data_IF_494846443957
#
_entry.id   IF_494846443957
#
_cell.length_a   1.000
_cell.length_b   1.000
_cell.length_c   1.000
_cell.angle_alpha   90.00
_cell.angle_beta   90.00
_cell.angle_gamma   90.00
#
_symmetry.space_group_name_H-M   'P 1'
#
loop_
_entity.id
_entity.type
_entity.pdbx_description
1 polymer ?
#
# COMPACT_ATOMS: atom_id res chain seq x y z
N UNK A 1 -21.08 -24.71 14.90
CA UNK A 1 -21.74 -23.73 15.65
C UNK A 1 -21.05 -23.09 16.48
N UNK A 2 -20.22 -22.17 15.99
CA UNK A 2 -19.90 -20.61 17.23
C UNK A 2 -19.83 -19.92 16.31
N UNK A 3 -20.84 -19.08 16.59
CA UNK A 3 -21.15 -17.33 15.58
C UNK A 3 -20.25 -16.98 16.86
N UNK A 4 -19.35 -15.99 16.81
CA UNK A 4 -18.73 -15.32 17.82
C UNK A 4 -18.84 -13.74 16.88
N UNK A 5 -20.02 -12.99 16.77
CA UNK A 5 -20.21 -11.71 15.90
C UNK A 5 -19.91 -10.83 17.29
N UNK A 6 -18.24 -10.46 17.11
CA UNK A 6 -18.14 -9.29 17.50
C UNK A 6 -19.20 -7.94 17.55
N UNK A 7 -19.83 -8.01 18.20
CA UNK A 7 -20.85 -6.57 18.50
C UNK A 7 -20.16 -5.62 18.69
N UNK A 8 -19.56 -4.69 17.55
CA UNK A 8 -19.08 -3.23 17.67
C UNK A 8 -20.21 -2.64 17.45
N UNK A 9 -21.31 -2.25 18.25
CA UNK A 9 -22.23 -1.40 18.62
C UNK A 9 -22.44 -0.64 20.14
N UNK A 10 -21.43 -0.01 19.99
CA UNK A 10 -21.36 1.26 21.02
C UNK A 10 -20.33 1.61 21.29
N UNK A 11 -19.36 2.62 20.49
CA UNK A 11 -19.17 3.77 20.74
C UNK A 11 -18.60 4.89 19.72
N UNK A 12 -20.30 5.68 19.95
CA UNK A 12 -21.05 6.89 18.81
C UNK A 12 -20.32 7.81 18.67
N UNK A 13 -18.81 8.13 19.30
CA UNK A 13 -18.41 9.23 19.25
C UNK A 13 -16.48 9.01 18.68
N UNK A 14 -15.89 8.44 18.37
CA UNK A 14 -14.60 8.44 17.56
C UNK A 14 -14.50 7.59 16.31
N UNK A 15 -15.95 7.69 15.63
CA UNK A 15 -16.49 6.81 14.17
C UNK A 15 -15.90 7.22 12.94
N UNK A 16 -15.63 8.37 12.93
CA UNK A 16 -15.45 8.94 11.73
C UNK A 16 -14.10 9.18 10.90
N UNK A 17 -13.25 9.25 11.79
CA UNK A 17 -11.60 9.13 11.01
C UNK A 17 -11.28 7.77 11.12
N UNK A 18 -11.35 7.14 12.07
CA UNK A 18 -10.84 5.69 11.93
C UNK A 18 -11.37 4.65 10.51
N UNK A 19 -12.93 4.85 10.75
CA UNK A 19 -13.47 4.12 9.59
C UNK A 19 -13.18 4.36 8.37
N UNK A 20 -12.83 6.13 7.81
CA UNK A 20 -12.20 5.85 6.31
C UNK A 20 -11.02 5.48 6.17
N UNK A 21 -10.05 5.68 6.96
CA UNK A 21 -8.82 4.61 7.03
C UNK A 21 -8.79 3.35 6.79
N UNK A 22 -9.64 2.92 7.49
CA UNK A 22 -10.16 1.31 7.65
C UNK A 22 -10.32 1.18 5.45
N UNK A 23 -11.21 1.38 5.66
CA UNK A 23 -11.90 1.74 4.40
C UNK A 23 -11.10 1.68 3.39
N UNK A 24 -10.20 2.37 3.17
CA UNK A 24 -9.09 2.70 2.06
C UNK A 24 -7.82 1.67 1.85
N UNK A 25 -7.56 0.98 3.40
CA UNK A 25 -6.86 0.05 3.60
C UNK A 25 -7.16 -0.67 3.21
N UNK A 26 -8.45 -1.31 3.49
CA UNK A 26 -9.28 -2.55 3.04
C UNK A 26 -9.74 -2.70 2.01
N UNK A 27 -9.49 -1.52 1.09
CA UNK A 27 -9.61 -1.62 -0.40
C UNK A 27 -8.66 -2.12 -1.43
N UNK A 28 -7.68 -2.07 -0.59
CA UNK A 28 -6.39 -2.60 -1.53
C UNK A 28 -6.13 -4.26 -1.15
N UNK A 29 -6.03 -4.68 -1.96
CA UNK A 29 -5.29 -6.17 -1.64
C UNK A 29 -4.25 -6.08 -1.47
N UNK A 30 -3.45 -6.33 -0.79
CA UNK A 30 -1.54 -6.54 -0.17
C UNK A 30 -1.74 -7.93 0.17
N UNK A 31 -0.74 -8.61 -0.93
CA UNK A 31 0.09 -9.63 -0.34
C UNK A 31 1.55 -9.77 -0.12
N UNK A 32 1.91 -10.09 -0.21
CA UNK A 32 3.63 -9.76 0.36
C UNK A 32 4.27 -11.05 0.21
N UNK A 33 5.68 -10.97 -0.75
CA UNK A 33 6.58 -12.29 -0.85
C UNK A 33 7.93 -11.78 -0.04
N UNK A 34 8.69 -12.18 0.53
CA UNK A 34 10.32 -12.57 1.11
C UNK A 34 11.00 -12.70 -0.27
N UNK A 35 11.69 -12.15 -0.80
CA UNK A 35 12.21 -12.86 -1.74
C UNK A 35 13.88 -13.15 -1.58
N UNK A 36 14.72 -12.10 -0.31
CA UNK A 36 16.33 -12.33 -0.02
C UNK A 36 16.15 -12.14 1.62
N UNK A 37 16.27 -12.92 2.13
CA UNK A 37 16.63 -13.10 3.62
C UNK A 37 18.41 -13.28 4.27
N UNK A 38 19.62 -12.54 3.74
CA UNK A 38 20.91 -12.88 3.49
C UNK A 38 21.59 -11.56 4.10
N UNK A 39 22.85 -11.91 4.12
CA UNK A 39 24.04 -11.40 4.83
C UNK A 39 25.18 -10.81 3.58
N UNK A 40 25.39 -9.12 3.55
CA UNK A 40 26.17 -9.07 2.56
C UNK A 40 27.04 -8.14 3.03
N UNK A 41 28.37 -8.57 2.51
CA UNK A 41 30.37 -8.44 3.59
C UNK A 41 30.48 -6.69 2.31
N UNK A 42 30.50 -6.06 2.43
CA UNK A 42 31.02 -4.58 2.05
C UNK A 42 32.45 -5.17 1.43
N UNK A 43 32.54 -4.52 0.03
CA UNK A 43 31.40 -3.70 -0.79
C UNK A 43 30.69 -4.12 -1.65
N UNK A 44 29.38 -4.11 -1.87
CA UNK A 44 28.38 -4.68 -2.79
C UNK A 44 27.54 -3.75 -3.49
N UNK A 45 26.93 -4.13 -4.17
CA UNK A 45 25.88 -3.78 -5.04
C UNK A 45 24.79 -4.84 -5.49
N UNK A 46 23.49 -4.30 -5.71
CA UNK A 46 22.84 -4.76 -5.99
C UNK A 46 21.27 -4.44 -6.95
N UNK A 47 21.68 -4.43 -8.18
CA UNK A 47 20.20 -3.63 -9.12
C UNK A 47 19.03 -4.15 -9.07
N UNK A 48 17.99 -3.45 -8.47
CA UNK A 48 16.78 -3.74 -8.28
C UNK A 48 16.08 -2.94 -9.58
N UNK A 49 15.13 -3.79 -10.79
CA UNK A 49 14.71 -3.60 -11.63
C UNK A 49 13.42 -2.50 -11.67
N UNK A 50 13.04 -1.74 -12.20
CA UNK A 50 11.29 -1.50 -11.98
C UNK A 50 10.40 -2.33 -11.99
N UNK A 51 9.05 -2.20 -11.36
CA UNK A 51 7.93 -2.99 -11.17
C UNK A 51 7.84 -3.57 -12.07
N UNK A 52 8.12 -3.32 -13.59
CA UNK A 52 6.72 -4.00 -14.73
C UNK A 52 8.07 -5.38 -14.80
N UNK A 53 9.66 -5.00 -15.00
CA UNK A 53 10.43 -6.04 -14.72
C UNK A 53 10.11 -7.02 -13.78
N UNK A 54 10.06 -6.68 -12.61
CA UNK A 54 10.17 -7.44 -11.84
C UNK A 54 8.41 -8.21 -11.70
N UNK A 55 7.58 -7.54 -12.27
CA UNK A 55 6.36 -8.75 -12.06
C UNK A 55 6.05 -9.38 -12.91
N UNK A 56 7.22 -8.95 -14.49
CA UNK A 56 7.08 -9.88 -15.48
C UNK A 56 8.19 -11.23 -14.75
N UNK A 57 9.38 -10.87 -14.43
CA UNK A 57 10.08 -12.06 -13.80
C UNK A 57 9.47 -13.17 -12.78
N UNK A 58 8.43 -12.27 -12.02
CA UNK A 58 7.77 -13.24 -11.34
C UNK A 58 6.36 -13.55 -11.35
N UNK A 59 6.07 -13.81 -12.91
CA UNK A 59 4.99 -14.25 -13.76
C UNK A 59 3.31 -13.43 -13.17
N UNK A 60 3.36 -12.22 -12.32
CA UNK A 60 2.42 -12.10 -12.10
C UNK A 60 1.18 -11.30 -13.38
N UNK A 61 0.38 -11.32 -13.14
CA UNK A 61 -0.63 -10.57 -14.11
C UNK A 61 -0.77 -9.28 -13.98
N UNK A 62 -1.31 -9.00 -15.56
CA UNK A 62 -1.06 -7.06 -15.76
C UNK A 62 -1.35 -6.27 -14.57
N UNK A 63 -2.43 -6.50 -13.73
CA UNK A 63 -3.45 -5.82 -12.83
C UNK A 63 -2.78 -5.74 -11.55
N UNK A 64 -1.43 -6.44 -10.75
CA UNK A 64 -0.56 -6.64 -9.90
C UNK A 64 0.06 -5.14 -10.23
N UNK A 65 0.50 -4.18 -9.14
CA UNK A 65 1.10 -3.73 -9.02
C UNK A 65 2.29 -4.19 -8.07
N UNK A 66 3.72 -4.21 -8.15
CA UNK A 66 4.74 -4.82 -7.48
C UNK A 66 5.60 -3.50 -6.73
N UNK A 67 5.51 -3.64 -5.63
CA UNK A 67 6.42 -2.72 -4.74
C UNK A 67 7.30 -3.21 -3.66
N UNK A 68 8.49 -3.27 -4.01
CA UNK A 68 9.97 -3.65 -3.57
C UNK A 68 9.90 -2.96 -2.21
N UNK A 69 10.18 -3.42 -1.21
CA UNK A 69 10.50 -3.53 0.44
C UNK A 69 11.85 -4.03 0.47
N UNK A 70 12.34 -3.12 1.67
CA UNK A 70 14.06 -3.20 1.96
C UNK A 70 14.08 -3.03 3.42
N UNK A 71 14.16 -3.96 3.98
CA UNK A 71 14.49 -3.85 5.53
C UNK A 71 15.94 -4.47 6.21
N UNK A 72 16.80 -3.47 7.17
CA UNK A 72 17.96 -3.55 7.36
C UNK A 72 17.99 -4.27 9.23
N UNK A 73 18.54 -5.42 9.22
CA UNK A 73 18.32 -6.41 10.31
C UNK A 73 19.48 -5.47 11.06
N UNK A 74 20.71 -5.67 10.27
CA UNK A 74 22.12 -5.61 10.81
C UNK A 74 22.55 -4.78 10.13
N UNK A 75 23.36 -3.33 10.15
CA UNK A 75 24.56 -2.73 9.57
C UNK A 75 23.21 -1.41 9.31
N UNK A 76 23.92 -1.14 7.70
CA UNK A 76 22.83 -0.17 6.96
C UNK A 76 22.79 -0.61 5.45
N UNK A 77 22.48 0.27 4.15
CA UNK A 77 22.57 0.09 3.00
C UNK A 77 22.60 1.33 2.68
N UNK A 78 22.92 1.95 1.68
CA UNK A 78 22.39 3.26 0.59
C UNK A 78 21.72 2.33 -0.67
N UNK A 79 19.74 3.54 -0.76
CA UNK A 79 19.06 3.28 -1.95
C UNK A 79 19.63 4.06 -2.43
N UNK A 80 20.19 4.09 -3.78
CA UNK A 80 20.04 4.85 -4.71
C UNK A 80 19.15 4.60 -6.13
N UNK A 81 18.00 5.78 -6.26
CA UNK A 81 17.07 5.85 -7.21
C UNK A 81 17.80 6.12 -8.51
N UNK A 82 17.35 5.36 -9.38
CA UNK A 82 17.96 6.15 -10.54
C UNK A 82 16.83 7.55 -11.08
N UNK A 83 18.39 8.27 -11.25
CA UNK A 83 18.46 9.69 -11.29
C UNK A 83 17.23 10.49 -9.83
N UNK A 84 17.88 9.88 -8.97
CA UNK A 84 16.93 10.50 -7.57
C UNK A 84 18.36 10.33 -6.18
N UNK A 85 17.96 10.99 -5.18
CA UNK A 85 18.88 11.60 -4.43
C UNK A 85 19.10 9.93 -3.39
N UNK A 86 20.06 9.67 -2.98
CA UNK A 86 20.97 8.61 -2.16
C UNK A 86 20.31 8.75 -0.55
N UNK A 87 19.57 7.96 -0.31
CA UNK A 87 19.09 7.32 1.29
C UNK A 87 20.14 6.43 1.63
N UNK A 88 20.10 6.72 2.75
CA UNK A 88 20.61 5.30 3.69
C UNK A 88 19.22 5.26 4.53
N UNK A 89 19.85 3.86 4.91
CA UNK A 89 18.39 2.97 5.74
C UNK A 89 19.59 2.01 6.58
N UNK A 90 19.52 2.27 7.96
CA UNK A 90 20.12 1.99 9.06
C UNK A 90 19.30 0.59 9.66
N UNK A 91 19.59 0.22 10.67
CA UNK A 91 18.98 -0.98 11.21
C UNK A 91 18.41 -0.98 12.01
N UNK A 92 17.12 -1.57 11.47
CA UNK A 92 16.00 -1.67 12.37
C UNK A 92 14.81 -0.69 11.48
N UNK A 93 15.55 -0.20 10.36
CA UNK A 93 14.59 0.72 9.44
C UNK A 93 14.45 0.17 7.91
N UNK A 94 13.26 0.33 7.67
CA UNK A 94 12.51 -0.24 6.34
C UNK A 94 12.17 0.87 5.02
N UNK A 95 12.78 0.98 4.17
CA UNK A 95 12.15 1.66 3.10
C UNK A 95 11.40 0.74 2.01
N UNK A 96 10.48 1.20 1.43
CA UNK A 96 9.43 1.26 0.34
C UNK A 96 9.39 1.69 -0.98
N UNK A 97 9.04 1.25 -1.70
CA UNK A 97 9.52 1.95 -3.40
C UNK A 97 8.04 1.99 -4.14
N UNK A 98 7.38 2.50 -3.64
CA UNK A 98 5.91 2.69 -4.16
C UNK A 98 6.05 3.25 -5.50
N UNK A 99 7.09 4.05 -6.29
CA UNK A 99 6.95 4.33 -7.30
C UNK A 99 7.12 3.59 -8.29
N UNK A 100 7.59 2.46 -7.92
CA UNK A 100 8.64 1.16 -8.52
C UNK A 100 9.38 1.41 -9.68
N UNK A 101 10.58 2.49 -9.37
CA UNK A 101 11.28 2.97 -9.95
C UNK A 101 12.47 2.27 -10.01
N UNK A 102 13.39 1.86 -10.80
CA UNK A 102 14.92 0.86 -10.45
C UNK A 102 15.53 1.55 -9.74
N UNK A 103 16.32 1.06 -8.66
CA UNK A 103 17.27 1.51 -7.76
C UNK A 103 18.39 0.70 -7.28
N UNK A 104 19.52 1.10 -6.91
CA UNK A 104 20.03 0.32 -6.48
C UNK A 104 20.36 0.34 -4.86
N UNK A 105 20.67 -1.23 -4.56
CA UNK A 105 20.94 -1.37 -2.70
C UNK A 105 22.74 -1.03 -2.84
N UNK A 106 22.93 -0.53 -2.00
CA UNK A 106 24.45 -1.06 -1.98
C UNK A 106 24.98 -0.46 -0.39
N UNK A 107 26.33 -0.99 -0.35
CA UNK A 107 27.31 -0.69 0.61
C UNK A 107 28.46 -0.13 0.71
N UNK A 108 29.44 0.52 0.86
CA UNK A 108 30.76 0.47 0.33
C UNK A 108 31.41 1.33 -0.91
N UNK A 109 32.07 1.84 -1.73
CA UNK A 109 32.92 2.08 -2.29
C UNK A 109 33.50 0.91 -3.59
N UNK A 110 33.52 1.71 -4.70
CA UNK A 110 34.40 0.49 -5.80
C UNK A 110 33.71 -0.85 -6.16
N UNK A 111 32.42 -1.06 -5.42
CA UNK A 111 31.66 -2.43 -5.86
C UNK A 111 31.50 -2.78 -7.22
N UNK A 112 31.18 -3.96 -6.74
CA UNK A 112 31.06 -4.92 -8.16
C UNK A 112 28.93 -4.62 -8.56
N UNK A 113 28.15 -4.21 -8.81
CA UNK A 113 26.70 -4.06 -9.46
C UNK A 113 26.34 -5.28 -9.79
N UNK A 114 25.18 -5.99 -9.10
CA UNK A 114 24.79 -7.36 -9.94
C UNK A 114 23.41 -7.20 -9.68
N UNK A 115 22.68 -7.57 -10.76
CA UNK A 115 21.29 -7.55 -11.08
C UNK A 115 20.71 -8.61 -9.97
N UNK A 116 19.24 -8.65 -9.29
CA UNK A 116 18.88 -9.05 -8.06
C UNK A 116 18.53 -10.52 -8.46
N UNK A 117 17.86 -10.71 -10.12
CA UNK A 117 17.51 -11.73 -10.77
C UNK A 117 18.79 -13.14 -10.56
N UNK A 118 20.04 -12.56 -10.25
CA UNK A 118 20.92 -13.32 -10.44
C UNK A 118 20.95 -13.95 -9.01
N UNK A 119 20.55 -13.36 -7.92
CA UNK A 119 19.87 -13.99 -6.61
C UNK A 119 19.21 -14.48 -6.35
N UNK A 120 17.95 -14.47 -7.04
CA UNK A 120 16.89 -15.16 -6.73
C UNK A 120 16.89 -16.45 -7.87
N UNK A 121 17.68 -16.60 -8.90
CA UNK A 121 17.33 -17.54 -10.21
C UNK A 121 18.85 -18.71 -9.44
N UNK A 122 19.26 -18.78 -8.51
CA UNK A 122 20.40 -19.59 -7.76
C UNK A 122 21.62 -19.78 -7.98
N UNK A 123 22.17 -18.45 -8.87
CA UNK A 123 23.10 -17.90 -8.63
C UNK A 123 24.37 -17.76 -7.35
N UNK A 124 23.74 -17.53 -6.60
CA UNK A 124 24.02 -17.99 -4.66
C UNK A 124 24.58 -16.20 -4.79
N UNK A 125 24.88 -15.46 -3.49
CA UNK A 125 25.28 -14.34 -3.15
C UNK A 125 26.77 -14.79 -3.20
N UNK A 126 27.28 -13.56 -4.37
CA UNK A 126 28.92 -13.46 -3.88
C UNK A 126 29.35 -12.74 -3.52
N UNK A 127 28.45 -12.22 -2.43
CA UNK A 127 29.12 -10.92 -0.71
C UNK A 127 28.63 -11.55 0.29
N UNK A 128 28.57 -13.08 0.12
CA UNK A 128 27.79 -13.90 1.53
C UNK A 128 29.34 -13.77 2.31
N UNK A 129 29.63 -13.00 3.64
CA UNK A 129 30.69 -13.17 4.29
C UNK A 129 30.75 -14.50 5.22
N UNK A 130 31.91 -14.65 5.12
CA UNK A 130 32.60 -15.92 5.99
C UNK A 130 31.90 -15.88 7.64
N UNK A 131 32.34 -17.12 8.42
CA UNK A 131 32.28 -16.84 10.22
C UNK A 131 32.54 -15.79 10.71
N UNK A 132 33.89 -15.39 10.44
CA UNK A 132 34.74 -14.42 10.93
C UNK A 132 34.27 -12.84 10.43
N UNK A 133 33.83 -12.58 9.90
CA UNK A 133 33.01 -11.24 9.10
C UNK A 133 31.56 -11.35 9.33
N UNK A 134 31.22 -12.26 9.72
CA UNK A 134 29.33 -12.22 9.76
C UNK A 134 29.14 -10.85 10.59
N UNK A 135 29.46 -10.71 12.13
CA UNK A 135 29.18 -9.81 12.72
C UNK A 135 29.50 -8.53 11.77
N UNK A 136 30.22 -7.83 11.20
CA UNK A 136 30.39 -6.97 10.13
C UNK A 136 29.86 -6.64 8.71
N UNK A 137 28.80 -7.56 8.84
CA UNK A 137 28.24 -7.62 7.19
C UNK A 137 26.77 -7.58 7.51
N UNK A 138 26.27 -6.39 6.49
CA UNK A 138 24.95 -6.18 6.63
C UNK A 138 23.77 -6.90 6.36
N UNK A 139 23.09 -7.20 7.03
CA UNK A 139 22.01 -8.20 6.87
C UNK A 139 20.72 -7.54 6.35
N UNK A 140 20.12 -7.96 5.64
CA UNK A 140 19.02 -7.69 4.66
C UNK A 140 17.56 -8.96 4.39
N UNK A 141 16.62 -7.97 4.93
CA UNK A 141 15.29 -8.78 4.30
C UNK A 141 14.58 -8.07 3.26
N UNK A 142 14.63 -8.57 2.00
CA UNK A 142 14.34 -7.71 0.50
C UNK A 142 12.87 -8.67 0.48
N UNK A 143 11.83 -8.08 -0.28
CA UNK A 143 11.02 -8.70 -1.05
C UNK A 143 9.61 -7.79 -1.55
N UNK A 144 8.62 -8.42 -1.72
CA UNK A 144 7.47 -7.42 -2.95
C UNK A 144 6.04 -7.49 -1.86
N UNK A 145 5.43 -6.11 -2.45
CA UNK A 145 3.76 -6.06 -1.96
C UNK A 145 3.94 -6.32 -3.16
N UNK A 146 2.67 -7.06 -3.38
CA UNK A 146 1.70 -7.02 -4.58
C UNK A 146 0.07 -6.76 -4.18
N UNK A 147 0.16 -5.52 -4.57
CA UNK A 147 -1.33 -4.75 -4.62
C UNK A 147 -2.23 -4.60 -5.82
N UNK A 148 -3.48 -4.80 -5.66
CA UNK A 148 -4.62 -4.92 -6.30
C UNK A 148 -4.83 -3.52 -5.70
N UNK A 149 -6.09 -3.61 -7.29
CA UNK A 149 -6.86 -2.12 -6.90
C UNK A 149 -6.38 -0.51 -6.33
N UNK A 150 -5.26 -0.54 -6.55
CA UNK A 150 -4.42 0.67 -6.29
C UNK A 150 -4.67 1.78 -6.99
N UNK A 151 -5.52 1.93 -8.52
CA UNK A 151 -5.09 2.91 -9.26
C UNK A 151 -6.41 3.95 -9.13
N UNK A 152 -7.55 3.47 -8.31
CA UNK A 152 -8.67 4.33 -7.96
C UNK A 152 -8.40 4.59 -6.14
N UNK A 153 -7.34 4.35 -5.84
CA UNK A 153 -7.02 4.81 -3.75
C UNK A 153 -6.64 5.58 -3.59
N UNK A 154 -7.40 6.81 -3.19
CA UNK A 154 -6.42 8.06 -2.78
C UNK A 154 -5.68 7.51 -1.96
N UNK A 155 -5.45 7.14 -0.77
CA UNK A 155 -4.02 6.54 -0.08
C UNK A 155 -2.76 6.59 -0.74
N UNK A 156 -3.11 5.58 -1.50
CA UNK A 156 -1.92 5.20 -2.40
C UNK A 156 -1.60 6.12 -3.73
N UNK A 157 -2.22 7.07 -4.11
CA UNK A 157 -1.75 8.84 -5.34
C UNK A 157 -1.52 9.23 -4.08
N UNK A 158 -1.21 8.80 -2.77
CA UNK A 158 -1.14 9.81 -2.30
C UNK A 158 0.51 9.79 -1.37
N UNK A 159 0.82 8.47 -1.66
CA UNK A 159 2.29 8.04 -1.06
C UNK A 159 3.65 8.56 -1.69
N UNK A 160 4.76 8.78 -1.44
CA UNK A 160 5.70 8.81 -1.69
C UNK A 160 6.49 7.91 -2.83
N UNK A 161 7.25 8.06 -3.65
CA UNK A 161 7.68 7.11 -4.51
C UNK A 161 8.63 6.29 -4.21
N UNK A 162 9.58 6.89 -2.80
CA UNK A 162 10.37 5.98 -1.87
C UNK A 162 10.20 6.53 -0.86
N UNK A 163 9.20 5.45 0.44
CA UNK A 163 9.25 5.52 1.87
C UNK A 163 9.93 5.64 2.57
N UNK A 164 10.61 5.92 3.38
CA UNK A 164 11.23 5.48 4.29
C UNK A 164 10.98 5.67 5.93
N UNK A 165 10.92 4.93 6.55
CA UNK A 165 10.15 4.31 8.00
C UNK A 165 11.34 4.11 8.76
N UNK A 166 11.58 5.29 10.18
CA UNK A 166 12.54 4.75 11.27
C UNK A 166 11.83 5.32 12.04
N UNK A 167 11.89 4.46 13.57
CA UNK A 167 11.92 5.16 14.42
C UNK A 167 12.30 6.86 15.11
N UNK A 168 13.04 7.46 14.82
CA UNK A 168 13.61 8.60 15.24
C UNK A 168 12.59 9.63 13.50
N UNK A 169 12.29 9.36 13.07
CA UNK A 169 11.46 9.94 12.12
C UNK A 169 10.09 9.80 11.99
N UNK A 170 9.65 8.90 12.92
CA UNK A 170 8.09 8.57 12.75
C UNK A 170 7.46 8.57 14.33
N UNK A 171 8.54 8.61 15.29
CA UNK A 171 8.19 8.60 16.44
C UNK A 171 7.71 7.56 17.02
N UNK A 172 6.37 6.96 17.59
CA UNK A 172 5.45 5.97 18.22
C UNK A 172 5.33 5.10 17.54
N UNK A 173 6.32 3.95 16.64
CA UNK A 173 6.20 3.13 15.95
C UNK A 173 6.08 1.79 16.85
N UNK A 174 4.55 1.91 17.34
CA UNK A 174 4.48 0.93 19.04
C UNK A 174 4.52 -0.45 18.48
N UNK A 175 4.47 -0.95 17.10
CA UNK A 175 3.93 -2.34 16.50
C UNK A 175 5.05 -2.50 15.31
N UNK A 176 5.76 -1.91 14.78
CA UNK A 176 6.63 -1.97 13.48
C UNK A 176 7.72 -2.43 13.77
N UNK A 177 8.42 -2.54 15.25
CA UNK A 177 9.41 -3.41 15.19
C UNK A 177 9.31 -4.80 15.84
N UNK A 178 8.22 -4.93 15.79
CA UNK A 178 7.73 -6.55 16.88
C UNK A 178 7.23 -7.01 15.04
N UNK A 179 6.66 -6.75 14.45
CA UNK A 179 6.27 -6.85 13.18
C UNK A 179 7.42 -7.87 12.46
N UNK A 180 8.48 -6.71 12.26
CA UNK A 180 9.47 -7.10 11.76
C UNK A 180 10.33 -7.92 12.05
N UNK A 181 10.49 -8.15 13.36
CA UNK A 181 11.13 -8.81 14.31
C UNK A 181 10.52 -10.50 13.75
N UNK A 182 9.25 -10.30 14.31
CA UNK A 182 8.70 -11.32 14.07
C UNK A 182 9.01 -12.18 12.55
N UNK A 183 8.64 -11.59 11.59
CA UNK A 183 8.60 -11.90 10.29
C UNK A 183 10.33 -12.34 9.92
N UNK A 184 10.94 -11.22 10.44
CA UNK A 184 12.92 -12.13 10.73
C UNK A 184 12.92 -13.20 10.98
N UNK A 185 12.21 -13.60 12.27
CA UNK A 185 12.30 -15.16 13.05
C UNK A 185 11.77 -16.10 12.20
N UNK A 186 10.32 -16.26 11.69
CA UNK A 186 9.46 -16.82 10.87
C UNK A 186 10.40 -17.48 9.75
N UNK A 187 10.95 -16.04 9.09
CA UNK A 187 11.55 -16.75 7.96
C UNK A 187 12.87 -17.50 7.95
N UNK A 188 13.36 -17.45 9.11
CA UNK A 188 14.87 -18.24 9.83
C UNK A 188 14.65 -19.40 10.10
N UNK A 189 13.81 -19.94 10.47
CA UNK A 189 13.02 -20.78 10.99
C UNK A 189 12.48 -22.01 10.26
N UNK A 190 12.05 -21.68 8.95
CA UNK A 190 11.65 -22.65 8.26
C UNK A 190 10.69 -24.11 8.94
N UNK A 191 9.51 -23.32 9.92
CA UNK A 191 8.62 -24.18 10.52
C UNK A 191 7.63 -24.45 9.64
N UNK A 192 6.90 -25.71 9.89
CA UNK A 192 5.95 -26.29 9.09
C UNK A 192 4.88 -24.96 9.25
N UNK A 193 4.37 -24.22 7.70
CA UNK A 193 3.10 -23.30 7.88
C UNK A 193 3.85 -21.45 7.84
N UNK A 194 5.45 -21.57 8.17
CA UNK A 194 6.06 -20.37 8.75
C UNK A 194 5.53 -19.39 7.14
N UNK A 195 5.48 -19.97 5.75
CA UNK A 195 5.44 -18.94 4.34
C UNK A 195 4.23 -18.58 4.66
N UNK A 196 3.00 -19.18 5.47
CA UNK A 196 1.19 -18.44 5.36
C UNK A 196 1.69 -17.58 6.37
N UNK A 197 2.37 -17.69 7.32
CA UNK A 197 2.74 -16.78 8.56
C UNK A 197 3.17 -15.51 8.23
N UNK A 198 4.43 -15.66 7.19
CA UNK A 198 5.15 -14.45 6.60
C UNK A 198 3.91 -13.86 6.04
N UNK A 199 3.43 -14.59 5.25
CA UNK A 199 2.13 -13.48 4.10
C UNK A 199 1.44 -12.92 5.18
N UNK A 200 1.30 -13.04 6.09
CA UNK A 200 0.00 -12.78 6.70
C UNK A 200 0.97 -11.29 7.38
N UNK A 201 2.13 -11.46 7.97
CA UNK A 201 2.88 -10.40 8.51
C UNK A 201 3.53 -9.47 7.69
N UNK A 202 3.73 -9.60 6.69
CA UNK A 202 3.53 -8.78 4.94
C UNK A 202 1.97 -8.03 4.98
N UNK A 203 1.28 -7.98 5.03
CA UNK A 203 -0.27 -7.48 5.29
C UNK A 203 0.05 -6.29 6.39
N UNK A 204 -0.25 -7.40 7.32
CA UNK A 204 0.44 -6.06 8.84
C UNK A 204 1.18 -5.40 8.56
N UNK A 205 2.72 -5.75 8.29
CA UNK A 205 3.54 -4.66 8.23
C UNK A 205 3.24 -3.88 7.35
N UNK A 206 2.61 -3.82 5.99
CA UNK A 206 2.19 -2.77 5.03
C UNK A 206 0.92 -2.04 5.61
N UNK A 207 -0.11 -2.35 6.43
CA UNK A 207 -0.97 -1.72 6.90
C UNK A 207 -0.32 -0.94 7.95
N UNK A 208 0.66 -1.16 9.24
CA UNK A 208 1.71 -0.47 10.06
C UNK A 208 2.83 0.84 9.44
N UNK A 209 3.34 0.06 8.28
CA UNK A 209 3.75 1.22 7.95
C UNK A 209 3.20 2.27 7.40
N UNK A 210 2.27 2.05 6.38
CA UNK A 210 1.43 3.27 6.16
C UNK A 210 0.55 4.46 7.17
N UNK A 211 0.48 3.25 8.09
CA UNK A 211 -0.20 4.00 9.48
C UNK A 211 0.88 5.22 10.15
N UNK A 212 2.44 4.45 9.90
CA UNK A 212 3.17 5.21 10.64
C UNK A 212 3.77 6.41 9.43
N UNK A 213 3.34 6.37 8.61
CA UNK A 213 3.44 7.69 7.08
C UNK A 213 2.56 8.69 7.67
N UNK A 214 1.48 7.73 7.86
CA UNK A 214 -0.47 8.86 8.23
C UNK A 214 -0.19 9.70 9.34
N UNK A 215 0.54 8.99 10.79
CA UNK A 215 0.87 9.58 11.75
C UNK A 215 1.71 10.75 11.94
N UNK A 216 2.68 10.70 10.70
CA UNK A 216 4.08 11.43 10.61
C UNK A 216 3.47 12.72 10.17
N UNK A 217 4.30 13.85 11.41
CA UNK A 217 4.12 15.64 10.75
C UNK A 217 4.62 15.54 9.19
N UNK A 218 5.59 14.58 8.49
CA UNK A 218 5.84 14.76 7.41
C UNK A 218 5.34 14.87 5.94
N UNK A 219 4.06 14.24 6.75
CA UNK A 219 3.29 14.27 5.05
C UNK A 219 2.39 15.09 4.65
N UNK A 220 2.82 15.58 3.64
CA UNK A 220 2.27 16.91 2.79
C UNK A 220 1.50 16.20 1.83
N UNK A 221 0.60 14.94 1.83
CA UNK A 221 -0.28 14.37 1.42
C UNK A 221 -2.08 15.33 1.96
N UNK A 222 -2.36 15.74 0.58
CA UNK A 222 -3.94 16.44 0.71
C UNK A 222 -4.58 15.58 0.97
N UNK A 223 -4.62 14.04 0.27
CA UNK A 223 -5.55 13.56 0.42
C UNK A 223 -5.78 13.38 2.55
N UNK A 224 -4.48 13.09 3.03
CA UNK A 224 -4.48 12.77 4.67
C UNK A 224 -4.96 14.30 5.05
N UNK A 225 -4.80 15.70 4.91
CA UNK A 225 -5.19 16.49 5.34
C UNK A 225 -6.18 17.34 5.33
N UNK A 226 -6.96 16.44 3.80
CA UNK A 226 -8.36 16.43 3.81
C UNK A 226 -9.13 15.52 4.87
N UNK A 227 -8.78 14.19 5.48
CA UNK A 227 -8.97 13.62 6.73
C UNK A 227 -8.87 14.47 7.64
N UNK A 228 -8.12 15.08 8.16
CA UNK A 228 -7.65 15.77 9.24
C UNK A 228 -8.72 17.00 9.41
N UNK A 229 -9.28 17.40 8.33
CA UNK A 229 -10.10 18.61 8.47
C UNK A 229 -11.32 18.04 8.46
N UNK A 230 -12.21 19.05 9.77
CA UNK A 230 -13.41 18.00 10.69
C UNK A 230 -14.20 17.89 9.46
N UNK A 231 -14.31 18.81 8.56
CA UNK A 231 -15.45 18.60 7.37
C UNK A 231 -15.52 18.48 6.06
N UNK A 232 -14.23 18.40 5.86
CA UNK A 232 -14.10 17.09 4.68
C UNK A 232 -13.90 15.51 5.36
N UNK A 233 -13.63 15.57 6.35
CA UNK A 233 -12.97 14.34 6.74
C UNK A 233 -14.50 13.48 7.39
N UNK A 234 -15.37 14.20 7.72
CA UNK A 234 -16.44 14.10 7.83
C UNK A 234 -17.92 13.90 6.62
N UNK A 235 -17.60 14.26 5.88
CA UNK A 235 -17.92 14.24 4.21
C UNK A 235 -17.46 13.03 3.53
N UNK A 236 -16.01 12.78 3.61
CA UNK A 236 -15.59 11.58 3.28
C UNK A 236 -15.72 10.02 3.50
N UNK A 237 -16.42 10.52 5.23
CA UNK A 237 -17.05 9.33 5.92
C UNK A 237 -18.34 8.84 5.87
N UNK A 238 -19.19 9.97 5.68
CA UNK A 238 -20.70 9.76 5.02
C UNK A 238 -20.57 9.24 3.74
N UNK A 239 -19.65 9.25 2.71
CA UNK A 239 -19.20 8.81 1.32
C UNK A 239 -19.46 7.35 1.33
N UNK A 240 -17.99 6.91 2.24
CA UNK A 240 -17.68 5.92 2.32
C UNK A 240 -18.37 5.10 2.89
N UNK A 241 -19.17 5.49 4.19
CA UNK A 241 -20.12 4.29 4.76
C UNK A 241 -21.64 3.79 3.82
N UNK A 242 -21.82 4.94 3.06
CA UNK A 242 -22.89 4.71 2.20
C UNK A 242 -22.82 4.53 0.78
N UNK A 243 -21.75 4.18 0.18
CA UNK A 243 -21.61 4.36 -1.21
C UNK A 243 -22.37 4.27 -2.59
N UNK A 244 -23.82 3.62 -2.02
CA UNK A 244 -24.60 3.62 -3.02
C UNK A 244 -25.54 4.89 -2.79
N UNK A 245 -25.38 5.48 -2.35
CA UNK A 245 -26.65 6.25 -1.66
C UNK A 245 -26.62 7.68 -2.72
N UNK A 246 -27.53 8.58 -2.90
CA UNK A 246 -27.59 9.35 -3.82
C UNK A 246 -27.45 10.77 -3.26
N UNK A 247 -26.06 10.54 -3.61
CA UNK A 247 -25.30 11.88 -3.19
C UNK A 247 -25.38 13.06 -3.88
N UNK A 248 -25.02 14.43 -3.68
CA UNK A 248 -25.48 15.58 -4.26
C UNK A 248 -24.50 16.56 -3.19
N UNK A 249 -23.87 17.66 -3.85
CA UNK A 249 -22.88 18.85 -2.86
C UNK A 249 -23.90 19.33 -2.45
N UNK A 250 -25.31 19.25 -2.23
CA UNK A 250 -26.22 20.13 -1.25
C UNK A 250 -26.41 18.72 0.05
N UNK A 251 -26.93 17.61 -0.14
CA UNK A 251 -26.58 16.88 0.33
C UNK A 251 -25.48 16.75 1.62
N UNK A 252 -24.48 16.50 0.64
CA UNK A 252 -22.94 16.54 1.58
C UNK A 252 -22.93 17.77 2.71
N UNK A 253 -23.08 18.91 1.89
CA UNK A 253 -23.08 20.47 2.73
C UNK A 253 -23.42 20.21 3.70
N UNK A 254 -25.28 19.48 3.34
CA UNK A 254 -25.78 19.76 4.83
C UNK A 254 -25.54 18.94 5.82
N UNK A 255 -24.81 17.82 5.86
CA UNK A 255 -24.14 16.60 6.60
C UNK A 255 -23.43 17.45 7.25
N UNK A 256 -22.62 18.24 6.62
CA UNK A 256 -21.62 18.76 7.13
C UNK A 256 -21.85 20.50 8.05
N UNK A 257 -23.25 21.05 8.26
CA UNK A 257 -23.68 21.97 8.27
C UNK A 257 -23.18 23.12 7.65
N UNK A 258 -22.96 23.54 6.29
CA UNK A 258 -22.50 24.56 5.75
C UNK A 258 -22.98 24.39 4.40
N UNK A 259 -22.83 26.01 3.90
CA UNK A 259 -23.10 26.20 2.58
C UNK A 259 -22.56 24.99 1.22
N UNK A 260 -23.43 24.63 0.35
CA UNK A 260 -23.07 23.99 -0.65
C UNK A 260 -22.04 24.77 -1.22
N UNK A 261 -21.49 26.19 -1.72
CA UNK A 261 -20.56 26.71 -2.51
C UNK A 261 -19.67 26.52 -1.61
N UNK A 262 -19.46 27.10 0.02
CA UNK A 262 -18.83 27.02 1.12
C UNK A 262 -18.08 25.81 1.06
N UNK A 263 -18.92 24.28 0.97
CA UNK A 263 -18.39 22.90 1.39
C UNK A 263 -17.78 22.93 -0.15
N UNK A 264 -18.16 22.76 -1.61
CA UNK A 264 -17.48 22.47 -2.66
C UNK A 264 -15.94 22.73 -2.71
N UNK A 265 -15.60 24.41 -2.12
CA UNK A 265 -14.69 24.78 -2.47
C UNK A 265 -13.81 24.45 -1.60
N UNK A 266 -13.84 24.63 -0.11
CA UNK A 266 -13.38 23.55 0.71
C UNK A 266 -12.97 22.10 0.41
N UNK A 267 -13.92 21.44 0.20
CA UNK A 267 -13.47 20.22 -0.02
C UNK A 267 -12.35 19.66 -1.67
N UNK A 268 -13.09 20.86 -2.84
CA UNK A 268 -11.69 21.15 -3.77
C UNK A 268 -10.75 21.31 -3.57
N UNK A 269 -10.28 22.71 -2.53
CA UNK A 269 -8.96 22.60 -2.02
C UNK A 269 -8.41 21.77 -0.88
N UNK A 270 -8.91 21.01 -0.18
CA UNK A 270 -8.51 20.44 0.60
C UNK A 270 -7.94 18.98 0.02
N UNK A 271 -8.45 18.35 -1.32
CA UNK A 271 -8.37 16.94 -1.66
C UNK A 271 -8.01 17.02 -3.68
N UNK A 272 -8.25 18.14 -3.84
CA UNK A 272 -7.32 18.57 -5.38
C UNK A 272 -9.02 18.07 -6.15
N UNK A 273 -10.51 17.34 -5.57
CA UNK A 273 -11.16 16.94 -6.56
C UNK A 273 -12.31 16.99 -6.23
N UNK A 274 -13.37 18.00 -7.05
CA UNK A 274 -14.45 18.02 -6.36
C UNK A 274 -15.39 17.13 -5.65
N UNK A 275 -16.36 17.71 -4.77
CA UNK A 275 -17.01 15.86 -3.97
C UNK A 275 -17.57 15.34 -5.21
N UNK A 276 -18.45 15.64 -6.41
CA UNK A 276 -18.78 14.53 -7.22
C UNK A 276 -17.61 13.35 -7.53
N UNK A 277 -17.07 13.82 -8.22
CA UNK A 277 -15.67 13.38 -8.68
C UNK A 277 -14.94 12.24 -7.81
N UNK A 278 -15.11 12.74 -6.26
CA UNK A 278 -14.44 12.20 -5.01
C UNK A 278 -15.64 10.71 -5.32
N UNK A 279 -16.84 11.19 -5.16
CA UNK A 279 -17.55 10.13 -4.85
C UNK A 279 -17.54 8.78 -6.13
N UNK A 280 -17.52 9.57 -7.63
CA UNK A 280 -17.32 8.40 -8.30
C UNK A 280 -16.29 7.74 -8.63
N UNK A 281 -15.12 8.19 -7.81
CA UNK A 281 -14.15 7.27 -7.90
C UNK A 281 -13.77 6.66 -6.93
N UNK A 282 -14.17 7.02 -5.75
CA UNK A 282 -14.98 5.96 -4.60
C UNK A 282 -15.46 4.60 -4.72
N UNK A 283 -17.11 4.84 -5.81
CA UNK A 283 -17.52 3.90 -6.20
C UNK A 283 -16.79 2.83 -6.96
N UNK A 284 -15.96 3.56 -8.33
CA UNK A 284 -15.24 2.71 -9.24
C UNK A 284 -14.17 1.73 -8.36
N UNK A 285 -13.43 2.70 -7.00
CA UNK A 285 -12.42 1.62 -6.40
C UNK A 285 -13.50 0.46 -5.71
N UNK A 286 -14.49 1.01 -5.11
CA UNK A 286 -15.60 -0.12 -4.71
C UNK A 286 -15.82 -1.44 -5.61
N UNK A 287 -16.53 -0.94 -6.66
CA UNK A 287 -17.07 -1.74 -7.95
C UNK A 287 -15.34 -2.56 -7.97
N UNK A 288 -14.52 -2.26 -8.48
CA UNK A 288 -13.13 -2.95 -9.13
C UNK A 288 -13.00 -4.56 -7.79
N UNK A 289 -12.94 -3.64 -6.52
CA UNK A 289 -12.93 -4.72 -5.21
C UNK A 289 -13.80 -5.91 -5.46
N UNK A 290 -15.16 -5.31 -5.23
CA UNK A 290 -16.39 -6.55 -5.43
C UNK A 290 -16.42 -7.25 -6.97
N UNK A 291 -15.92 -6.51 -8.06
CA UNK A 291 -15.93 -7.72 -9.12
C UNK A 291 -14.51 -8.48 -8.85
N UNK A 292 -13.25 -8.67 -8.20
CA UNK A 292 -12.46 -9.46 -7.48
C UNK A 292 -12.73 -10.33 -6.99
N UNK A 293 -13.62 -9.86 -5.92
CA UNK A 293 -13.58 -10.11 -4.55
C UNK A 293 -15.09 -11.18 -4.07
N UNK A 294 -16.08 -11.01 -5.75
CA UNK A 294 -17.76 -11.83 -5.09
C UNK A 294 -17.76 -11.97 -6.30
N UNK A 295 -18.90 -12.90 -6.39
CA UNK A 295 -19.45 -13.86 -7.32
C UNK A 295 -20.62 -13.24 -7.96
N UNK A 296 -21.20 -11.47 -7.58
CA UNK A 296 -22.14 -10.82 -7.55
C UNK A 296 -21.78 -10.36 -8.92
N UNK A 297 -23.55 -10.74 -9.53
CA UNK A 297 -23.65 -10.04 -11.02
C UNK A 297 -23.14 -8.45 -11.05
N UNK A 298 -22.72 -8.21 -12.64
CA UNK A 298 -22.22 -7.08 -12.64
C UNK A 298 -23.39 -5.65 -12.36
N UNK A 299 -24.30 -6.25 -12.69
CA UNK A 299 -25.66 -5.31 -12.49
C UNK A 299 -25.94 -5.20 -10.92
N UNK A 300 -26.19 -6.11 -10.09
CA UNK A 300 -26.00 -6.12 -8.27
C UNK A 300 -24.74 -5.11 -7.90
N UNK A 301 -23.46 -5.05 -8.51
CA UNK A 301 -23.00 -4.16 -8.07
C UNK A 301 -23.03 -2.83 -8.67
N UNK A 302 -23.53 -2.70 -9.76
CA UNK A 302 -23.77 -1.44 -10.63
C UNK A 302 -25.10 -0.67 -9.25
N UNK A 303 -25.88 -1.50 -9.48
CA UNK A 303 -26.90 -0.97 -8.35
C UNK A 303 -26.20 -0.64 -6.62
N UNK A 304 -25.38 -1.85 -5.65
CA UNK A 304 -24.76 -1.59 -4.57
C UNK A 304 -23.44 -0.65 -4.71
N UNK A 305 -23.09 0.28 -6.20
CA UNK A 305 -22.54 1.46 -5.79
C UNK A 305 -23.17 2.38 -6.37
N UNK A 306 -24.69 2.49 -6.11
CA UNK A 306 -25.56 3.81 -6.58
C UNK A 306 -25.93 4.21 -8.00
N UNK A 307 -25.52 2.79 -8.89
CA UNK A 307 -25.87 3.12 -10.35
C UNK A 307 -27.43 2.73 -10.59
N UNK A 308 -28.32 3.30 -11.25
CA UNK A 308 -29.77 2.60 -11.35
C UNK A 308 -29.38 1.66 -12.83
N UNK A 309 -28.38 2.70 -13.93
CA UNK A 309 -28.49 1.90 -15.32
C UNK A 309 -26.80 1.47 -15.14
N UNK A 310 -26.77 0.14 -15.38
CA UNK A 310 -25.57 -0.56 -16.01
C UNK A 310 -24.79 -0.25 -16.55
N UNK A 311 -25.62 0.10 -18.43
CA UNK A 311 -24.50 0.69 -19.35
C UNK A 311 -24.20 2.53 -18.57
N UNK A 312 -24.62 3.07 -18.23
CA UNK A 312 -24.07 4.31 -17.44
C UNK A 312 -22.42 3.65 -16.31
N UNK A 313 -23.04 2.70 -15.31
CA UNK A 313 -22.25 2.42 -14.55
C UNK A 313 -20.53 1.46 -15.41
N UNK A 314 -21.01 0.67 -16.62
CA UNK A 314 -19.73 0.37 -17.41
C UNK A 314 -19.21 1.29 -18.47
N UNK A 315 -19.74 2.38 -18.35
CA UNK A 315 -19.27 4.03 -19.20
C UNK A 315 -18.10 4.49 -18.24
N UNK A 316 -19.26 4.50 -16.70
CA UNK A 316 -17.81 5.23 -15.97
C UNK A 316 -16.92 4.11 -15.71
N UNK A 317 -16.91 2.92 -15.51
CA UNK A 317 -16.02 2.32 -15.08
C UNK A 317 -14.94 1.98 -15.96
N UNK A 318 -15.12 1.64 -17.46
CA UNK A 318 -14.55 1.61 -18.17
C UNK A 318 -13.60 3.43 -18.63
N UNK A 319 -13.67 4.19 -18.66
CA UNK A 319 -13.14 5.46 -18.02
C UNK A 319 -12.62 5.56 -16.92
N UNK A 320 -12.51 5.20 -15.82
CA UNK A 320 -12.19 5.09 -14.58
C UNK A 320 -10.89 4.20 -15.13
N UNK A 321 -11.18 2.73 -15.07
CA UNK A 321 -10.16 1.77 -14.68
C UNK A 321 -9.88 1.17 -16.52
N UNK A 322 -10.15 1.95 -17.08
CA UNK A 322 -9.36 1.51 -18.75
C UNK A 322 -10.25 0.20 -19.42
N UNK A 323 -10.31 -0.40 -18.48
CA UNK A 323 -11.43 -1.92 -18.99
C UNK A 323 -12.71 -1.76 -18.51
N UNK A 324 -13.81 -2.57 -19.47
CA UNK A 324 -14.75 -2.87 -19.19
C UNK A 324 -15.23 -4.10 -17.88
N UNK A 325 -16.27 -3.48 -17.07
CA UNK A 325 -16.57 -4.55 -15.78
C UNK A 325 -16.32 -5.98 -15.84
N UNK A 326 -16.49 -6.68 -16.79
CA UNK A 326 -16.36 -8.05 -17.09
C UNK A 326 -15.15 -8.72 -17.76
N UNK A 327 -14.13 -7.35 -18.49
CA UNK A 327 -12.88 -7.84 -18.96
C UNK A 327 -12.13 -7.55 -17.37
N UNK A 328 -12.74 -6.86 -16.29
CA UNK A 328 -12.28 -6.09 -15.27
C UNK A 328 -11.70 -7.54 -14.20
N UNK A 329 -13.09 -7.87 -14.18
CA UNK A 329 -13.12 -9.63 -13.36
C UNK A 329 -12.48 -10.68 -14.39
N UNK A 330 -12.54 -11.03 -15.44
CA UNK A 330 -11.37 -11.80 -16.09
C UNK A 330 -10.46 -11.78 -15.70
N UNK A 331 -9.63 -10.55 -15.28
CA UNK A 331 -8.24 -10.49 -15.08
C UNK A 331 -8.15 -10.66 -13.58
N UNK A 332 -8.80 -10.72 -12.70
CA UNK A 332 -9.10 -10.77 -11.18
C UNK A 332 -8.95 -12.32 -10.86
N UNK A 333 -9.78 -13.26 -11.54
CA UNK A 333 -9.78 -14.53 -11.64
C UNK A 333 -8.64 -15.42 -12.38
#
# INVERSE_FOLDING_TARGET
MIKTFYNYAETTKMKSYSDAMSDVLGSMRIAGSVLLNEDYLSPWGVAIPDADKLRSAMKLESGVRVVAFHFVKRGYIEITPDGGDRLTVEAGEIAICFGGIPHRLSQGTGKKTIPVESLLTGGGNPFQPDENNKARSTSLMCGVFMMRNVELNPLYSSLPSLLHVSAQRHGKLHNLPTVLNWMAQESEQMVSGGAYVVERLLELLCAEVLRAHLESDLTESRWLSGLKDPVVGKAIAMIHSKPGECWSVERLAKGVAISPSRFAARFTAALGDSPMAYVTKWRMNLAGRLLGESRQGVGEIAAGVGYENVAAFTRAFKRHLGVPPAAWRSRQC
#
